data_IF_740677909352
#
_entry.id   IF_740677909352
#
_cell.length_a   1.000
_cell.length_b   1.000
_cell.length_c   1.000
_cell.angle_alpha   90.00
_cell.angle_beta   90.00
_cell.angle_gamma   90.00
#
_symmetry.space_group_name_H-M   'P 1'
#
loop_
_entity.id
_entity.type
_entity.pdbx_description
1 polymer ?
#
# COMPACT_ATOMS: atom_id res chain seq x y z
N UNK A 1 -1.05 59.31 -1.85
CA UNK A 1 -0.09 58.57 -1.18
C UNK A 1 0.39 57.00 -1.78
N UNK A 2 1.32 57.12 -2.60
CA UNK A 2 1.37 55.52 -3.11
C UNK A 2 2.83 55.18 -2.49
N UNK A 3 2.88 53.81 -1.84
CA UNK A 3 4.17 53.30 -1.66
C UNK A 3 4.87 52.67 -2.92
N UNK A 4 6.42 53.70 -3.18
CA UNK A 4 7.36 53.14 -4.07
C UNK A 4 7.92 52.25 -3.08
N UNK A 5 8.27 50.44 -3.78
CA UNK A 5 9.05 49.33 -3.86
C UNK A 5 9.86 49.08 -4.79
N UNK A 6 10.97 49.13 -4.46
CA UNK A 6 12.23 48.99 -5.18
C UNK A 6 12.21 47.79 -6.11
N UNK A 7 13.33 48.05 -7.32
CA UNK A 7 13.71 47.35 -7.99
C UNK A 7 15.28 46.11 -7.15
N UNK A 8 15.13 45.39 -8.19
CA UNK A 8 15.91 44.10 -7.53
C UNK A 8 17.03 44.23 -8.06
N UNK A 9 18.16 44.02 -7.36
CA UNK A 9 19.38 44.66 -7.69
C UNK A 9 20.21 43.39 -8.44
N UNK A 10 20.84 43.63 -9.46
CA UNK A 10 21.46 42.38 -10.30
C UNK A 10 22.76 42.23 -9.48
N UNK A 11 23.15 40.54 -9.17
CA UNK A 11 24.10 40.48 -8.57
C UNK A 11 25.47 40.43 -9.78
N UNK A 12 26.92 41.01 -9.01
CA UNK A 12 27.78 40.60 -10.63
C UNK A 12 28.01 39.08 -10.56
N UNK A 13 28.31 38.83 -11.66
CA UNK A 13 28.84 37.87 -11.85
C UNK A 13 30.44 37.54 -12.14
N UNK A 14 31.30 36.82 -11.63
CA UNK A 14 32.54 36.36 -11.39
C UNK A 14 33.53 36.11 -12.82
N UNK A 15 34.36 37.36 -13.11
CA UNK A 15 35.21 36.94 -13.82
C UNK A 15 36.05 36.06 -13.85
N UNK A 16 36.41 35.76 -15.06
CA UNK A 16 37.38 34.49 -15.60
C UNK A 16 39.00 34.80 -15.42
N UNK A 17 40.02 34.40 -14.35
CA UNK A 17 40.97 34.73 -14.86
C UNK A 17 41.61 33.32 -15.29
N UNK A 18 43.04 34.04 -16.47
CA UNK A 18 43.52 32.45 -17.73
C UNK A 18 44.24 31.71 -16.49
N UNK A 19 44.11 30.53 -16.91
CA UNK A 19 45.71 29.61 -16.06
C UNK A 19 46.56 29.85 -17.42
N UNK A 20 47.78 29.53 -16.80
CA UNK A 20 49.26 29.42 -17.15
C UNK A 20 49.81 28.95 -18.21
N UNK A 21 50.57 29.09 -19.35
CA UNK A 21 51.05 28.01 -20.14
C UNK A 21 51.91 27.39 -19.67
N UNK A 22 51.86 26.15 -19.54
CA UNK A 22 53.34 25.25 -19.39
C UNK A 22 53.94 24.69 -20.56
N UNK A 23 54.92 24.91 -20.54
CA UNK A 23 55.89 24.68 -21.61
C UNK A 23 55.99 23.20 -22.08
N UNK A 24 55.48 22.20 -22.85
CA UNK A 24 55.95 20.72 -22.88
C UNK A 24 56.66 20.65 -23.71
N UNK A 25 57.84 19.58 -23.47
CA UNK A 25 59.30 19.37 -24.25
C UNK A 25 58.85 18.52 -25.17
N UNK A 26 58.54 18.25 -26.54
CA UNK A 26 58.73 17.06 -27.27
C UNK A 26 58.95 15.50 -26.75
N UNK A 27 57.97 14.33 -26.16
CA UNK A 27 57.94 13.32 -26.44
C UNK A 27 58.20 12.56 -27.61
N UNK A 28 58.97 11.48 -27.81
CA UNK A 28 59.20 10.80 -29.32
C UNK A 28 57.39 9.81 -29.32
N UNK A 29 57.14 10.21 -30.79
CA UNK A 29 56.01 9.69 -31.49
C UNK A 29 56.49 8.14 -30.84
N UNK A 30 56.02 6.72 -30.46
CA UNK A 30 55.99 5.80 -30.58
C UNK A 30 54.60 5.24 -31.25
N UNK A 31 55.29 4.70 -32.49
CA UNK A 31 54.24 4.35 -33.65
C UNK A 31 53.16 3.04 -33.08
N UNK A 32 52.18 2.71 -32.91
CA UNK A 32 51.31 1.84 -32.48
C UNK A 32 51.06 1.58 -33.30
N UNK A 33 50.68 -0.63 -33.44
CA UNK A 33 49.90 -0.83 -34.59
C UNK A 33 48.47 -0.74 -34.85
N UNK A 34 48.20 -0.75 -36.20
CA UNK A 34 46.92 -0.50 -36.45
C UNK A 34 45.22 -1.02 -35.16
N UNK A 35 44.64 -0.56 -34.85
CA UNK A 35 43.99 -1.10 -33.93
C UNK A 35 42.46 -1.48 -34.45
N UNK A 36 42.50 -2.91 -33.97
CA UNK A 36 41.66 -3.83 -34.82
C UNK A 36 40.48 -3.56 -33.65
N UNK A 37 39.45 -2.69 -33.77
CA UNK A 37 38.41 -2.56 -32.76
C UNK A 37 37.25 -3.60 -33.05
N UNK A 38 37.39 -4.98 -32.70
CA UNK A 38 36.05 -5.55 -32.65
C UNK A 38 34.92 -5.47 -31.07
N UNK A 39 34.36 -4.88 -31.64
CA UNK A 39 33.57 -4.37 -29.98
C UNK A 39 32.78 -5.72 -29.87
N UNK A 40 33.21 -6.24 -28.95
CA UNK A 40 32.67 -7.40 -27.90
C UNK A 40 31.84 -6.92 -27.28
N UNK A 41 30.58 -6.33 -27.35
CA UNK A 41 29.68 -5.83 -26.73
C UNK A 41 29.52 -7.06 -25.53
N UNK A 42 30.02 -6.85 -24.29
CA UNK A 42 29.83 -7.62 -23.40
C UNK A 42 28.64 -6.98 -22.65
N UNK A 43 27.07 -7.50 -22.86
CA UNK A 43 26.38 -6.89 -22.31
C UNK A 43 27.21 -6.11 -20.41
N UNK A 44 25.68 -4.97 -20.38
CA UNK A 44 27.01 -4.40 -19.17
C UNK A 44 26.25 -5.41 -17.86
N UNK A 45 26.53 -6.28 -17.79
CA UNK A 45 26.18 -6.84 -15.97
C UNK A 45 25.23 -5.87 -15.33
N UNK A 46 23.81 -5.78 -15.69
CA UNK A 46 22.87 -4.79 -15.14
C UNK A 46 22.97 -5.23 -13.41
N UNK A 47 23.10 -3.77 -12.80
CA UNK A 47 23.24 -3.77 -11.21
C UNK A 47 21.55 -4.41 -11.16
N UNK A 48 21.76 -5.32 -10.04
CA UNK A 48 20.31 -5.86 -9.55
C UNK A 48 19.57 -4.45 -9.45
N UNK A 49 18.35 -4.55 -10.05
CA UNK A 49 17.53 -2.97 -9.26
C UNK A 49 17.63 -3.28 -8.14
N UNK A 50 18.00 -2.00 -7.16
CA UNK A 50 17.66 -1.96 -5.80
C UNK A 50 16.14 -1.56 -5.59
N UNK A 51 15.50 -2.04 -4.43
CA UNK A 51 14.01 -2.23 -4.46
C UNK A 51 13.17 -2.86 -5.27
N UNK A 52 12.82 -4.10 -5.34
CA UNK A 52 12.16 -4.88 -6.96
C UNK A 52 10.96 -5.73 -5.69
N UNK A 53 10.25 -6.20 -6.54
CA UNK A 53 9.01 -7.45 -6.33
C UNK A 53 9.09 -8.31 -7.58
N UNK A 54 8.72 -9.43 -7.85
CA UNK A 54 8.94 -10.08 -8.74
C UNK A 54 7.90 -11.18 -8.27
N UNK A 55 7.06 -11.69 -9.07
CA UNK A 55 6.15 -12.94 -9.48
C UNK A 55 6.55 -13.81 -10.11
N UNK A 56 6.21 -15.05 -10.16
CA UNK A 56 6.37 -16.06 -10.86
C UNK A 56 5.58 -16.32 -12.00
N UNK A 57 4.34 -15.73 -11.59
CA UNK A 57 3.35 -14.99 -12.87
C UNK A 57 2.52 -14.03 -12.76
N UNK A 58 1.90 -13.44 -13.74
CA UNK A 58 0.97 -12.56 -13.04
C UNK A 58 -0.75 -12.53 -13.59
N UNK A 59 -0.84 -13.69 -13.46
CA UNK A 59 -2.59 -13.92 -13.38
C UNK A 59 -2.98 -15.42 -12.53
N UNK A 60 -3.61 -14.87 -11.37
CA UNK A 60 -3.87 -15.66 -10.38
C UNK A 60 -5.65 -16.00 -10.32
N UNK A 61 -5.88 -17.39 -10.06
CA UNK A 61 -7.29 -17.29 -9.89
C UNK A 61 -7.49 -16.80 -8.30
N UNK A 62 -9.37 -16.68 -8.15
CA UNK A 62 -9.66 -15.84 -6.72
C UNK A 62 -9.29 -17.00 -5.81
N UNK A 63 -9.08 -16.26 -4.34
CA UNK A 63 -8.22 -16.97 -3.18
C UNK A 63 -6.93 -18.01 -3.52
N UNK A 64 -6.34 -17.88 -5.00
CA UNK A 64 -4.86 -18.58 -4.93
C UNK A 64 -3.81 -17.74 -4.20
N UNK A 65 -2.85 -18.82 -3.57
CA UNK A 65 -1.99 -18.30 -3.04
C UNK A 65 -0.96 -17.52 -4.21
N UNK A 66 -0.31 -16.49 -3.90
CA UNK A 66 0.92 -15.34 -4.25
C UNK A 66 1.84 -16.09 -3.64
N UNK A 67 3.12 -15.82 -4.23
CA UNK A 67 4.49 -15.99 -3.65
C UNK A 67 4.86 -14.91 -4.27
N UNK A 68 5.65 -14.01 -3.41
CA UNK A 68 6.35 -12.77 -4.11
C UNK A 68 7.68 -12.59 -3.34
N UNK A 69 8.67 -12.49 -4.54
CA UNK A 69 9.89 -12.02 -4.02
C UNK A 69 10.56 -10.91 -4.47
N UNK A 70 10.88 -10.44 -2.66
CA UNK A 70 11.16 -8.95 -2.80
C UNK A 70 12.84 -8.50 -2.41
N UNK A 71 13.47 -7.68 -2.95
CA UNK A 71 14.53 -7.06 -2.21
C UNK A 71 14.49 -5.75 -2.47
N UNK A 72 15.17 -5.14 -1.29
CA UNK A 72 15.28 -3.57 -1.23
C UNK A 72 17.05 -3.51 -0.60
N UNK A 73 16.96 -1.83 -0.81
CA UNK A 73 18.10 -1.39 0.00
C UNK A 73 18.57 -1.46 1.08
N UNK A 74 19.33 -2.49 1.44
CA UNK A 74 19.05 -2.45 3.11
C UNK A 74 19.53 -1.17 3.85
N UNK A 75 20.06 -0.09 2.81
CA UNK A 75 19.43 1.04 3.90
C UNK A 75 18.92 2.02 4.16
N UNK A 76 17.48 0.93 3.27
CA UNK A 76 15.68 1.58 3.78
C UNK A 76 15.46 0.29 4.58
N UNK A 77 16.22 -1.26 4.82
CA UNK A 77 15.73 -2.42 5.57
C UNK A 77 15.79 -2.14 6.97
N UNK A 78 15.62 -0.72 7.47
CA UNK A 78 16.16 -0.42 9.45
C UNK A 78 14.69 -0.42 9.69
N UNK A 79 13.61 0.12 9.00
CA UNK A 79 12.37 0.63 9.60
C UNK A 79 11.55 -0.98 9.40
N UNK A 80 10.89 -1.27 10.91
CA UNK A 80 10.00 -2.52 11.20
C UNK A 80 8.86 -2.57 10.69
N UNK A 81 8.23 -1.50 10.05
CA UNK A 81 7.05 -0.51 9.60
C UNK A 81 6.88 -1.35 7.94
N UNK A 82 8.28 -1.00 7.53
CA UNK A 82 8.11 -0.88 5.86
C UNK A 82 6.98 -2.29 5.64
N UNK A 83 6.36 -2.24 4.14
CA UNK A 83 5.39 -3.12 3.92
C UNK A 83 5.09 -3.10 2.48
N UNK A 84 4.44 -5.06 2.24
CA UNK A 84 4.32 -5.04 0.97
C UNK A 84 2.72 -5.63 1.19
N UNK A 85 2.15 -4.74 0.21
CA UNK A 85 0.40 -4.90 0.05
C UNK A 85 -0.21 -5.39 -1.25
N UNK A 86 -1.07 -5.83 -1.36
CA UNK A 86 -1.94 -6.11 -2.30
C UNK A 86 -3.28 -4.51 -2.42
N UNK A 87 -3.05 -3.39 -3.21
CA UNK A 87 -3.56 -2.84 -3.52
C UNK A 87 -4.44 -2.84 -4.87
N UNK A 88 -5.72 -2.40 -5.03
CA UNK A 88 -6.10 -2.41 -6.59
C UNK A 88 -5.37 -1.96 -7.33
N UNK A 89 -5.22 -1.91 -8.82
CA UNK A 89 -4.53 -1.40 -9.81
C UNK A 89 -4.95 -0.07 -10.13
N UNK A 90 -6.26 0.62 -9.71
CA UNK A 90 -6.69 1.74 -9.89
C UNK A 90 -6.42 2.82 -9.16
N UNK A 91 -5.70 2.29 -7.76
CA UNK A 91 -5.52 3.18 -6.76
C UNK A 91 -4.12 4.19 -7.33
N UNK A 92 -3.95 5.28 -7.17
CA UNK A 92 -2.99 6.34 -7.48
C UNK A 92 -1.60 6.03 -6.96
N UNK A 93 -0.57 5.21 -7.60
CA UNK A 93 1.31 5.42 -6.77
C UNK A 93 1.05 6.57 -6.07
N UNK A 94 2.31 5.86 -5.43
CA UNK A 94 3.43 6.67 -4.87
C UNK A 94 3.02 7.12 -3.33
N UNK A 95 1.96 7.23 -2.55
CA UNK A 95 1.66 7.46 -1.29
C UNK A 95 1.51 6.47 -0.61
N UNK A 96 2.01 6.50 0.66
CA UNK A 96 1.77 5.01 1.05
C UNK A 96 0.47 5.14 1.99
N UNK A 97 -0.11 6.39 2.85
CA UNK A 97 -0.85 6.39 3.24
C UNK A 97 -2.37 6.97 2.52
N UNK A 98 -2.27 6.74 1.02
CA UNK A 98 -3.62 6.49 0.14
C UNK A 98 -3.53 4.67 -0.03
N UNK A 99 -2.37 3.97 -0.64
CA UNK A 99 -2.31 3.08 -0.64
C UNK A 99 -2.73 2.13 0.44
N UNK A 100 -2.58 2.38 1.68
CA UNK A 100 -2.90 1.82 3.31
C UNK A 100 -4.60 2.04 3.09
N UNK A 101 -5.22 2.92 2.62
CA UNK A 101 -7.00 2.92 2.50
C UNK A 101 -7.08 1.93 1.80
N UNK A 102 -6.71 1.20 0.72
CA UNK A 102 -7.54 0.84 -0.48
C UNK A 102 -6.65 -1.04 -0.45
N UNK A 103 -5.74 -1.45 0.44
CA UNK A 103 -4.98 -2.87 0.89
C UNK A 103 -5.49 -3.70 1.05
N UNK A 104 -5.98 -4.75 0.33
CA UNK A 104 -6.98 -5.76 0.57
C UNK A 104 -5.71 -6.43 1.79
N UNK A 105 -4.55 -6.78 1.87
CA UNK A 105 -4.06 -7.73 2.35
C UNK A 105 -2.79 -6.82 2.59
N UNK A 106 -1.73 -6.66 3.45
CA UNK A 106 -0.44 -6.62 3.69
C UNK A 106 0.05 -7.56 4.70
N UNK A 107 1.47 -7.37 5.04
CA UNK A 107 2.81 -8.12 5.53
C UNK A 107 4.08 -7.21 5.71
N UNK A 108 4.51 -6.44 7.05
CA UNK A 108 5.74 -6.35 7.19
C UNK A 108 6.65 -7.02 6.84
N UNK A 109 7.81 -6.48 6.19
CA UNK A 109 9.02 -6.76 5.64
C UNK A 109 9.89 -7.36 7.35
N UNK A 110 9.75 -6.45 8.47
CA UNK A 110 10.46 -6.86 9.44
C UNK A 110 11.55 -6.90 9.95
N UNK A 111 12.30 -5.70 8.88
CA UNK A 111 13.74 -5.02 8.77
C UNK A 111 14.51 -6.05 7.92
N UNK A 112 14.02 -7.10 7.47
CA UNK A 112 14.48 -8.26 6.11
C UNK A 112 14.99 -6.63 4.43
N UNK A 113 15.72 -7.16 4.49
CA UNK A 113 16.10 -6.75 3.07
C UNK A 113 16.03 -7.52 1.76
N UNK A 114 15.62 -8.67 1.92
CA UNK A 114 15.29 -9.60 0.92
C UNK A 114 14.23 -10.85 1.46
N UNK A 115 13.69 -11.61 0.69
CA UNK A 115 12.85 -12.74 1.03
C UNK A 115 11.80 -13.25 0.23
N UNK A 116 10.47 -13.84 0.86
CA UNK A 116 9.98 -14.20 -0.26
C UNK A 116 8.68 -13.97 0.91
N UNK A 117 7.36 -13.75 0.70
CA UNK A 117 6.51 -13.40 1.70
C UNK A 117 5.31 -14.47 0.34
N UNK A 118 3.93 -14.77 1.25
CA UNK A 118 2.84 -15.61 0.76
C UNK A 118 1.75 -14.23 0.90
N UNK A 119 0.84 -14.50 0.06
CA UNK A 119 -0.42 -13.41 -0.25
C UNK A 119 -1.55 -14.47 -0.71
N UNK A 120 -2.70 -13.97 -0.21
CA UNK A 120 -3.47 -14.72 -1.30
C UNK A 120 -4.03 -13.78 -2.33
N UNK A 121 -4.23 -14.15 -3.29
CA UNK A 121 -5.31 -13.03 -4.45
C UNK A 121 -6.27 -12.99 -4.00
N UNK A 122 -7.02 -12.02 -4.14
CA UNK A 122 -8.62 -11.37 -3.98
C UNK A 122 -9.58 -12.37 -4.35
N UNK A 123 -10.48 -12.54 -3.62
CA UNK A 123 -11.60 -12.93 -4.42
C UNK A 123 -12.58 -11.92 -5.67
N UNK A 124 -12.42 -11.05 -5.42
CA UNK A 124 -12.96 -10.00 -6.59
C UNK A 124 -11.81 -10.44 -7.88
N UNK A 125 -11.98 -10.44 -9.21
CA UNK A 125 -11.68 -10.55 -10.18
C UNK A 125 -11.23 -9.21 -10.73
N UNK A 126 -10.23 -8.93 -11.22
CA UNK A 126 -9.63 -7.73 -11.28
C UNK A 126 -8.10 -7.17 -11.78
N UNK A 127 -7.28 -6.45 -11.58
CA UNK A 127 -5.94 -5.79 -11.68
C UNK A 127 -5.52 -5.53 -10.35
N UNK A 128 -4.83 -5.72 -9.71
CA UNK A 128 -4.12 -5.22 -8.42
C UNK A 128 -2.30 -5.13 -8.88
N UNK A 129 -2.18 -4.38 -7.86
CA UNK A 129 -0.80 -4.75 -7.78
C UNK A 129 -0.57 -5.06 -6.49
N UNK A 130 1.03 -5.85 -6.13
CA UNK A 130 1.75 -5.62 -5.11
C UNK A 130 2.81 -4.29 -5.26
N UNK A 131 2.14 -4.17 -4.10
CA UNK A 131 3.65 -2.58 -3.60
C UNK A 131 4.13 -2.51 -2.27
N UNK A 132 5.32 -2.18 -2.64
CA UNK A 132 6.30 -2.10 -1.36
C UNK A 132 6.61 -0.84 -1.02
N UNK A 133 6.00 -0.59 0.00
CA UNK A 133 6.65 1.13 1.06
C UNK A 133 7.81 0.97 2.00
N UNK A 134 8.12 2.04 2.18
CA UNK A 134 8.97 2.28 3.17
C UNK A 134 9.14 1.78 4.61
N UNK A 135 7.38 2.65 4.99
CA UNK A 135 7.63 2.64 6.71
C UNK A 135 5.75 2.53 6.73
N UNK A 136 5.22 2.24 7.39
CA UNK A 136 3.71 2.54 7.70
C UNK A 136 3.38 3.72 8.52
N UNK A 137 3.81 4.97 8.38
CA UNK A 137 3.95 6.13 8.69
C UNK A 137 3.93 7.48 7.76
N UNK A 138 3.61 7.72 6.23
CA UNK A 138 4.10 8.37 5.52
C UNK A 138 5.42 7.78 4.64
N UNK A 139 5.22 6.55 4.28
CA UNK A 139 6.17 5.72 3.56
C UNK A 139 6.00 6.62 2.05
N UNK A 140 6.97 6.06 1.29
CA UNK A 140 6.97 6.10 0.16
C UNK A 140 6.93 4.84 -0.76
N UNK A 141 6.06 4.68 -1.54
CA UNK A 141 6.03 3.39 -2.59
C UNK A 141 7.41 3.50 -3.33
N UNK A 142 8.15 2.47 -3.23
CA UNK A 142 9.04 2.48 -3.79
C UNK A 142 9.66 1.27 -4.97
N UNK A 143 8.42 0.39 -5.34
CA UNK A 143 8.68 -0.72 -6.13
C UNK A 143 7.08 -1.21 -5.96
N UNK A 144 6.50 -1.80 -6.84
CA UNK A 144 5.21 -2.14 -7.67
C UNK A 144 5.68 -3.78 -8.54
N UNK A 145 4.58 -4.67 -8.63
CA UNK A 145 4.44 -5.65 -9.37
C UNK A 145 3.12 -5.96 -9.83
N UNK A 146 2.33 -6.08 -11.01
CA UNK A 146 1.57 -5.75 -11.28
C UNK A 146 0.87 -7.61 -11.26
N UNK A 147 -0.23 -7.69 -11.07
CA UNK A 147 -1.55 -9.12 -11.36
C UNK A 147 -2.70 -8.86 -11.92
N UNK A 148 -3.31 -9.97 -12.24
CA UNK A 148 -4.83 -10.37 -12.70
C UNK A 148 -5.21 -11.53 -11.72
N UNK A 149 -6.19 -10.90 -11.36
CA UNK A 149 -7.10 -12.41 -10.57
C UNK A 149 -8.53 -12.51 -12.18
N UNK A 150 -8.61 -13.88 -12.12
CA UNK A 150 -9.52 -14.30 -13.11
C UNK A 150 -9.73 -15.54 -12.49
N UNK A 151 -11.18 -16.14 -13.14
CA UNK A 151 -11.98 -17.41 -12.70
C UNK A 151 -13.03 -16.79 -11.54
N UNK A 152 -13.80 -18.41 -11.79
CA UNK A 152 -14.68 -17.70 -10.33
C UNK A 152 -14.62 -17.84 -8.91
N UNK A 153 -15.44 -16.84 -8.37
CA UNK A 153 -15.10 -16.63 -6.80
C UNK A 153 -15.09 -17.55 -6.04
N UNK A 154 -14.00 -18.25 -5.39
CA UNK A 154 -14.08 -19.24 -4.66
C UNK A 154 -14.85 -19.30 -3.15
N UNK A 155 -15.95 -19.88 -2.96
CA UNK A 155 -16.82 -20.02 -2.08
C UNK A 155 -16.72 -19.65 -0.95
N UNK A 156 -16.27 -18.56 -0.07
CA UNK A 156 -15.75 -17.96 1.59
C UNK A 156 -16.95 -18.48 1.57
N UNK A 157 -16.63 -18.94 2.83
CA UNK A 157 -17.56 -20.14 3.72
C UNK A 157 -18.73 -19.62 4.86
N UNK A 158 -18.44 -17.98 4.43
CA UNK A 158 -19.77 -17.29 5.22
C UNK A 158 -19.17 -15.90 5.32
N UNK A 159 -20.17 -14.69 5.67
CA UNK A 159 -19.53 -13.82 6.07
C UNK A 159 -19.05 -13.68 7.24
N UNK A 160 -18.22 -12.66 7.26
CA UNK A 160 -16.87 -12.60 8.39
C UNK A 160 -16.50 -11.73 8.55
N UNK A 161 -16.44 -10.87 9.75
CA UNK A 161 -15.36 -9.91 10.50
C UNK A 161 -14.68 -10.63 11.54
N UNK A 162 -13.49 -10.29 11.49
CA UNK A 162 -12.08 -10.61 11.96
C UNK A 162 -11.24 -9.89 12.59
N UNK A 163 -10.92 -9.59 14.03
CA UNK A 163 -10.48 -8.50 14.73
C UNK A 163 -8.90 -9.12 14.78
N UNK A 164 -7.67 -8.38 14.76
CA UNK A 164 -6.63 -8.49 15.18
C UNK A 164 -6.58 -8.86 16.34
N UNK A 165 -7.87 -7.82 17.51
CA UNK A 165 -7.72 -7.99 19.04
C UNK A 165 -9.24 -7.92 19.31
N UNK A 166 -9.28 -8.26 20.63
CA UNK A 166 -10.70 -8.09 21.13
C UNK A 166 -11.20 -7.07 21.99
N UNK A 167 -9.44 -6.02 22.78
CA UNK A 167 -9.34 -5.28 23.34
C UNK A 167 -8.63 -4.36 22.98
N UNK A 168 -9.18 -2.52 22.95
CA UNK A 168 -8.16 -1.86 22.46
C UNK A 168 -8.26 -0.38 23.50
N UNK A 169 -7.00 0.20 23.43
CA UNK A 169 -7.23 1.52 24.34
C UNK A 169 -7.72 2.51 23.51
N UNK A 170 -8.22 3.52 24.07
CA UNK A 170 -8.70 5.01 23.52
C UNK A 170 -8.16 5.20 21.77
N UNK A 171 -8.26 5.41 20.92
CA UNK A 171 -7.56 5.95 19.95
C UNK A 171 -6.20 4.74 19.35
N UNK A 172 -6.64 3.44 19.91
CA UNK A 172 -5.92 2.12 19.50
C UNK A 172 -6.13 2.25 17.68
N UNK A 173 -5.55 1.57 17.07
CA UNK A 173 -5.83 1.01 15.46
C UNK A 173 -6.80 -0.05 15.65
N UNK A 174 -7.62 -0.46 15.04
CA UNK A 174 -8.32 -1.71 15.04
C UNK A 174 -8.19 -2.35 13.17
N UNK A 175 -7.69 -3.13 13.61
CA UNK A 175 -7.64 -4.04 12.16
C UNK A 175 -8.74 -4.77 11.96
N UNK A 176 -9.80 -4.75 10.82
CA UNK A 176 -10.51 -5.85 10.90
C UNK A 176 -10.50 -6.42 9.38
N UNK A 177 -10.28 -7.94 9.02
CA UNK A 177 -10.31 -8.57 8.17
C UNK A 177 -12.18 -8.66 7.56
N UNK A 178 -12.50 -8.31 6.42
CA UNK A 178 -13.96 -8.40 5.86
C UNK A 178 -13.53 -9.55 5.29
N UNK A 179 -14.82 -10.40 5.26
CA UNK A 179 -15.18 -11.60 4.12
C UNK A 179 -16.49 -11.71 3.87
N UNK A 180 -17.12 -11.03 2.55
CA UNK A 180 -18.64 -11.52 2.09
C UNK A 180 -18.61 -12.63 0.83
N UNK A 181 -19.60 -13.72 1.58
CA UNK A 181 -19.96 -14.79 0.88
C UNK A 181 -20.19 -13.82 -0.83
N UNK A 182 -19.31 -14.53 -1.67
CA UNK A 182 -19.77 -14.67 -3.01
C UNK A 182 -21.34 -14.37 -4.04
N UNK A 183 -22.26 -15.13 -3.41
CA UNK A 183 -23.61 -15.35 -3.48
C UNK A 183 -24.48 -14.36 -2.76
N UNK A 184 -24.09 -13.72 -1.60
CA UNK A 184 -24.84 -12.97 -0.79
C UNK A 184 -25.00 -11.58 -1.67
N UNK A 185 -26.50 -11.28 -2.30
CA UNK A 185 -26.85 -9.80 -2.54
C UNK A 185 -26.28 -8.94 -1.89
N UNK A 186 -25.65 -7.84 -2.29
CA UNK A 186 -24.77 -7.03 -2.38
C UNK A 186 -24.73 -5.74 -3.57
N UNK A 187 -24.33 -4.32 -3.02
CA UNK A 187 -24.21 -3.64 -3.91
C UNK A 187 -22.46 -3.00 -3.77
N UNK A 188 -22.42 -1.88 -4.46
CA UNK A 188 -21.11 -1.48 -4.06
C UNK A 188 -21.29 -0.14 -2.71
N UNK A 189 -22.19 0.02 -2.55
CA UNK A 189 -22.65 0.82 -1.07
C UNK A 189 -22.63 -0.34 0.19
N UNK A 190 -22.20 -1.41 0.11
CA UNK A 190 -22.19 -2.35 1.26
C UNK A 190 -21.29 -2.37 2.05
N UNK A 191 -21.08 -1.51 3.51
CA UNK A 191 -20.62 -0.91 4.53
C UNK A 191 -20.21 -1.76 5.91
N UNK A 192 -18.64 -0.81 6.49
CA UNK A 192 -18.71 -1.81 7.72
C UNK A 192 -18.63 -0.45 8.64
N UNK A 193 -19.60 -0.56 9.31
CA UNK A 193 -19.93 0.57 10.85
C UNK A 193 -19.10 0.39 11.74
N UNK A 194 -18.56 1.21 12.68
CA UNK A 194 -18.25 1.19 14.15
C UNK A 194 -19.56 1.45 15.33
N UNK A 195 -19.94 0.96 15.98
CA UNK A 195 -21.22 0.94 16.34
C UNK A 195 -20.91 1.30 18.21
N UNK A 196 -21.55 1.81 18.99
CA UNK A 196 -21.90 1.12 20.38
C UNK A 196 -22.37 -0.21 20.19
N UNK A 197 -22.00 -1.34 20.86
CA UNK A 197 -23.22 -2.41 21.20
C UNK A 197 -24.59 -2.11 21.86
N UNK A 198 -24.99 -1.27 22.66
CA UNK A 198 -26.23 -0.94 23.11
C UNK A 198 -26.91 -0.50 21.60
N UNK A 199 -26.79 -0.42 20.30
CA UNK A 199 -27.87 -0.42 19.27
C UNK A 199 -28.07 -0.98 18.65
N UNK A 200 -29.67 -1.26 18.47
CA UNK A 200 -30.18 -3.00 18.16
C UNK A 200 -29.23 -3.30 16.74
N UNK A 201 -29.56 -4.47 16.69
CA UNK A 201 -29.34 -4.79 15.33
C UNK A 201 -30.05 -4.88 14.02
N UNK A 202 -29.29 -5.17 12.97
CA UNK A 202 -30.09 -5.73 12.19
C UNK A 202 -30.89 -4.35 11.08
N UNK A 203 -31.64 -3.06 11.78
CA UNK A 203 -31.64 -2.13 11.13
C UNK A 203 -30.73 -1.51 10.74
N UNK A 204 -30.12 -1.04 9.27
CA UNK A 204 -29.52 -0.26 8.98
C UNK A 204 -29.32 1.10 8.69
N UNK A 205 -30.88 1.61 8.69
CA UNK A 205 -31.07 3.22 8.89
C UNK A 205 -31.10 3.58 10.15
N UNK A 206 -31.14 2.37 10.94
CA UNK A 206 -30.92 2.53 12.94
C UNK A 206 -29.20 2.83 12.95
N UNK A 207 -27.86 2.17 11.54
CA UNK A 207 -27.24 1.46 12.06
C UNK A 207 -25.99 3.18 11.86
N UNK A 208 -26.71 3.25 10.77
CA UNK A 208 -26.47 4.60 9.72
C UNK A 208 -26.34 5.82 10.72
N UNK A 209 -27.41 5.78 11.34
CA UNK A 209 -27.57 7.25 12.44
C UNK A 209 -27.23 7.30 13.39
N UNK A 210 -26.31 6.07 13.83
CA UNK A 210 -25.24 5.70 15.21
C UNK A 210 -24.12 5.62 15.24
N UNK A 211 -23.83 5.18 13.49
CA UNK A 211 -21.92 4.58 13.11
C UNK A 211 -21.41 6.20 13.79
N UNK A 212 -19.95 5.68 14.94
CA UNK A 212 -19.23 6.45 15.21
C UNK A 212 -17.99 6.88 13.86
N UNK A 213 -17.63 5.63 13.04
CA UNK A 213 -17.32 5.19 11.98
C UNK A 213 -17.70 4.75 10.99
N UNK A 214 -17.16 4.19 9.02
CA UNK A 214 -18.00 3.81 8.77
C UNK A 214 -17.20 3.67 7.44
N UNK A 215 -17.00 2.49 6.90
CA UNK A 215 -15.77 2.13 5.68
C UNK A 215 -17.05 1.30 4.64
N UNK A 216 -16.72 1.89 3.64
CA UNK A 216 -17.50 1.23 2.08
C UNK A 216 -16.25 -0.02 2.08
N UNK A 217 -17.00 -1.27 1.01
CA UNK A 217 -16.76 -2.25 1.03
C UNK A 217 -16.52 -2.23 -0.80
N UNK A 218 -16.90 -1.21 -1.42
CA UNK A 218 -17.20 -1.07 -2.90
C UNK A 218 -17.11 -2.46 -3.26
N UNK A 219 -16.81 -2.81 -4.92
CA UNK A 219 -16.96 -3.44 -5.37
C UNK A 219 -15.98 -4.85 -4.82
N UNK A 220 -14.94 -4.99 -3.86
CA UNK A 220 -14.34 -5.86 -2.88
C UNK A 220 -15.13 -6.76 -2.71
N UNK A 221 -14.69 -8.18 -2.58
CA UNK A 221 -15.48 -9.09 -1.37
C UNK A 221 -14.63 -9.57 -0.25
N UNK A 222 -13.21 -8.59 -0.17
CA UNK A 222 -13.00 -8.97 1.37
C UNK A 222 -11.42 -7.95 1.19
N UNK A 223 -11.35 -7.76 2.44
CA UNK A 223 -9.70 -7.03 2.59
C UNK A 223 -10.21 -6.45 3.60
N UNK A 224 -8.90 -6.01 4.22
CA UNK A 224 -8.45 -5.11 5.50
C UNK A 224 -9.27 -3.96 5.84
N UNK A 225 -9.78 -3.54 6.53
CA UNK A 225 -10.06 -1.94 7.08
C UNK A 225 -9.76 -1.68 8.51
N UNK A 226 -8.83 -0.39 8.65
CA UNK A 226 -8.70 0.55 9.51
C UNK A 226 -10.07 1.23 10.40
N UNK A 227 -9.77 0.82 11.67
CA UNK A 227 -11.06 1.94 12.49
C UNK A 227 -10.27 2.21 13.87
N UNK A 228 -10.49 3.87 14.35
CA UNK A 228 -9.81 3.97 15.46
C UNK A 228 -10.97 3.89 16.77
N UNK A 229 -10.56 3.33 17.42
CA UNK A 229 -10.79 2.66 18.88
C UNK A 229 -11.71 4.04 19.26
N UNK A 230 -12.88 4.46 19.71
CA UNK A 230 -13.68 5.06 20.33
C UNK A 230 -12.54 5.76 21.33
N UNK A 231 -12.70 6.60 22.02
CA UNK A 231 -12.14 7.72 22.93
C UNK A 231 -12.75 7.59 24.18
N UNK A 232 -14.47 7.04 24.10
CA UNK A 232 -14.97 6.62 25.62
C UNK A 232 -14.64 4.84 25.97
N UNK A 233 -14.08 4.56 26.72
CA UNK A 233 -14.03 3.18 27.13
C UNK A 233 -15.43 2.57 26.77
N UNK A 234 -15.52 1.53 26.39
CA UNK A 234 -16.71 0.54 26.48
C UNK A 234 -17.02 -0.50 25.60
N UNK A 235 -18.65 -1.06 25.24
CA UNK A 235 -18.47 -2.28 24.29
C UNK A 235 -19.01 -1.46 22.80
N UNK A 236 -18.18 -2.18 22.06
CA UNK A 236 -18.43 -1.50 20.28
C UNK A 236 -18.61 -2.86 19.97
N UNK A 237 -19.42 -2.61 18.50
CA UNK A 237 -19.53 -3.47 16.86
C UNK A 237 -19.02 -2.94 16.16
N UNK A 238 -18.27 -3.92 15.02
CA UNK A 238 -17.89 -3.57 13.87
C UNK A 238 -19.19 -4.53 13.22
N UNK A 239 -20.23 -4.48 12.28
CA UNK A 239 -21.49 -4.24 11.74
C UNK A 239 -21.62 -4.38 10.28
N UNK A 240 -21.86 -5.53 9.58
CA UNK A 240 -21.11 -5.54 7.88
C UNK A 240 -22.61 -5.51 7.66
N UNK A 241 -22.72 -4.36 6.52
CA UNK A 241 -24.70 -4.15 6.01
C UNK A 241 -24.44 -4.60 4.36
N UNK A 242 -24.87 -5.16 3.74
CA UNK A 242 -25.26 -5.36 2.58
C UNK A 242 -25.60 -4.18 1.33
N UNK A 243 -25.95 -3.45 2.13
CA UNK A 243 -26.13 -1.87 1.22
C UNK A 243 -26.15 -0.59 2.26
N UNK A 244 -26.48 0.58 1.62
CA UNK A 244 -26.58 1.83 2.37
C UNK A 244 -27.78 2.01 2.03
N UNK A 245 -28.73 1.30 1.13
CA UNK A 245 -30.17 1.78 1.00
C UNK A 245 -30.78 0.71 1.41
N UNK A 246 -31.28 0.58 2.70
CA UNK A 246 -32.15 -0.08 3.31
C UNK A 246 -31.08 -1.25 3.55
N UNK A 247 -30.48 -1.76 3.59
CA UNK A 247 -29.79 -2.73 3.78
C UNK A 247 -29.85 -3.28 5.01
N UNK A 248 -29.11 -4.83 5.02
CA UNK A 248 -29.54 -6.24 6.06
C UNK A 248 -27.93 -5.80 6.43
N UNK A 249 -28.06 -6.06 7.73
CA UNK A 249 -27.08 -6.35 8.61
C UNK A 249 -26.48 -8.03 8.07
N UNK A 250 -25.36 -8.44 7.64
CA UNK A 250 -25.02 -9.24 7.12
C UNK A 250 -24.43 -10.21 8.55
N UNK A 251 -23.62 -9.43 9.26
CA UNK A 251 -22.64 -10.06 10.46
C UNK A 251 -22.02 -8.61 10.94
N UNK A 252 -22.06 -9.25 12.40
CA UNK A 252 -21.12 -8.37 13.45
C UNK A 252 -20.12 -9.02 13.93
N UNK A 253 -18.45 -8.20 14.65
CA UNK A 253 -18.03 -8.93 15.59
C UNK A 253 -17.96 -7.56 16.67
N UNK A 254 -17.87 -8.14 18.05
CA UNK A 254 -17.94 -6.92 19.36
C UNK A 254 -16.07 -7.47 19.40
N UNK A 255 -15.97 -5.66 19.97
CA UNK A 255 -15.15 -5.68 21.17
C UNK A 255 -14.67 -4.69 22.06
N UNK A 256 -13.62 -4.68 23.20
CA UNK A 256 -13.83 -3.67 23.93
C UNK A 256 -13.08 -2.57 23.88
N UNK A 257 -13.30 -1.09 24.50
CA UNK A 257 -12.59 -0.17 24.96
C UNK A 257 -12.16 -0.54 26.11
N UNK A 258 -10.73 -0.53 26.55
CA UNK A 258 -10.25 -0.30 27.86
C UNK A 258 -10.14 0.83 28.67
N UNK A 259 -10.41 1.26 30.05
CA UNK A 259 -9.60 2.24 30.28
C UNK A 259 -8.07 2.34 30.27
N UNK A 260 -7.54 3.31 30.13
CA UNK A 260 -6.02 3.94 30.11
C UNK A 260 -5.43 3.36 31.11
#
# INVERSE_FOLDING_TARGET
MTPEVATPLVSPQPTSAPPIAIVATPVPALILPPSSSQSASVPPLASPALNELSLSRSQYSAGESITVSFRIDPALSHDQTAWIGIVPADVPHGSESENDKYDLSFQYLEGKAQGEMSFVAPETPGNYDLRLHTSDSNGLEIAHVNFSVSGPVKPISGNALVLDKSRYLPGETIIVTVSIKAEDKRDESAWVGLLPSVIEHGDEALNDRHHLAYQYMGKYLSGKMRFEAPKVPGFYDLRLHDSDDNGRELVYVSFVVDSP
#
